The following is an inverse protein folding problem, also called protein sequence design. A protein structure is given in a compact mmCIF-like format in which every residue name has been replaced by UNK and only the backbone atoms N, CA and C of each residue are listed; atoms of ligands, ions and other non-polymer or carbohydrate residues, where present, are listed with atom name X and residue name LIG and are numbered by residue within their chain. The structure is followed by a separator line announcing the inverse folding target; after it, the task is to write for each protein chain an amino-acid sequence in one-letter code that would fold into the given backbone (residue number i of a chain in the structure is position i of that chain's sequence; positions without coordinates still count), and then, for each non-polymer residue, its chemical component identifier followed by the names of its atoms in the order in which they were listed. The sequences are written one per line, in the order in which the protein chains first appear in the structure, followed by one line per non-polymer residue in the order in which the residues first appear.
data_IF_067735348596
#
_entry.id   IF_067735348596
#
_cell.length_a   1.000
_cell.length_b   1.000
_cell.length_c   1.000
_cell.angle_alpha   90.00
_cell.angle_beta   90.00
_cell.angle_gamma   90.00
#
_symmetry.space_group_name_H-M   'P 1'
#
loop_
_entity.id
_entity.type
_entity.pdbx_description
1 polymer ?
#
# COMPACT_ATOMS: atom_id res chain seq x y z
N UNK A 1 39.61 -32.19 31.60
CA UNK A 1 40.44 -31.94 30.37
C UNK A 1 39.61 -32.91 29.70
N UNK A 2 40.18 -32.82 28.25
CA UNK A 2 38.81 -33.47 26.98
C UNK A 2 37.25 -32.36 26.79
N UNK A 3 38.24 -31.53 25.87
CA UNK A 3 37.00 -31.19 25.04
C UNK A 3 36.51 -31.51 23.86
N UNK A 4 35.53 -32.23 23.91
CA UNK A 4 34.99 -32.78 22.06
C UNK A 4 35.14 -31.87 21.52
N UNK A 5 35.46 -31.73 20.45
CA UNK A 5 35.20 -31.42 18.97
C UNK A 5 33.97 -31.70 18.11
N UNK A 6 33.04 -30.92 17.53
CA UNK A 6 32.59 -31.51 16.26
C UNK A 6 32.85 -30.51 15.38
N UNK A 7 33.32 -30.74 13.99
CA UNK A 7 33.55 -29.89 12.47
C UNK A 7 32.54 -29.99 11.68
N UNK A 8 32.12 -28.87 11.64
CA UNK A 8 31.90 -28.61 9.85
C UNK A 8 31.46 -29.53 8.94
N UNK A 9 30.51 -29.46 8.17
CA UNK A 9 29.88 -29.46 6.89
C UNK A 9 28.71 -28.30 6.81
N UNK A 10 29.27 -27.55 5.50
CA UNK A 10 28.38 -26.92 5.10
C UNK A 10 27.74 -27.11 3.69
N UNK A 11 26.44 -26.64 3.35
CA UNK A 11 25.93 -26.74 2.03
C UNK A 11 25.63 -25.53 1.39
N UNK A 12 25.98 -24.81 0.34
CA UNK A 12 25.59 -23.57 -0.27
C UNK A 12 24.42 -23.86 -1.20
N UNK A 13 23.49 -23.16 -1.59
CA UNK A 13 23.03 -22.63 -2.96
C UNK A 13 22.55 -20.98 -2.58
N UNK A 14 22.98 -20.64 -4.35
CA UNK A 14 22.77 -19.16 -3.88
C UNK A 14 21.19 -18.40 -4.44
N UNK A 15 21.34 -17.29 -4.25
CA UNK A 15 19.52 -16.40 -5.14
C UNK A 15 20.49 -15.46 -5.59
N UNK A 16 19.67 -15.02 -6.42
CA UNK A 16 19.41 -13.43 -7.42
C UNK A 16 18.33 -12.53 -7.25
N UNK A 17 18.42 -11.18 -7.72
CA UNK A 17 18.19 -10.00 -6.55
C UNK A 17 17.29 -9.35 -7.37
N UNK A 18 16.54 -8.57 -6.98
CA UNK A 18 15.76 -7.34 -7.11
C UNK A 18 16.10 -6.27 -7.35
N UNK A 19 15.33 -5.25 -8.01
CA UNK A 19 15.52 -3.60 -8.68
C UNK A 19 14.40 -2.82 -8.99
N UNK A 20 14.43 -1.79 -9.32
CA UNK A 20 14.87 -0.05 -8.59
C UNK A 20 13.73 0.15 -9.46
N UNK A 21 13.25 1.79 -8.53
CA UNK A 21 12.54 1.52 -7.18
C UNK A 21 11.15 2.12 -7.17
N UNK A 22 10.60 3.20 -6.61
CA UNK A 22 10.87 3.95 -5.59
C UNK A 22 9.73 3.46 -4.54
N UNK A 23 10.09 4.86 -3.30
CA UNK A 23 8.47 4.46 -2.25
C UNK A 23 8.47 3.04 -1.61
N UNK A 24 9.19 2.29 -1.82
CA UNK A 24 9.18 0.22 -1.42
C UNK A 24 9.83 0.40 0.08
N UNK A 25 9.35 -0.63 0.49
CA UNK A 25 9.65 -1.00 2.21
C UNK A 25 10.99 -1.07 2.10
N UNK A 26 11.69 -0.87 2.87
CA UNK A 26 13.03 -0.89 3.13
C UNK A 26 13.29 -2.61 3.95
N UNK A 27 13.41 -3.01 2.57
CA UNK A 27 14.47 -4.37 2.67
C UNK A 27 15.30 -4.54 3.43
N UNK A 28 15.88 -5.75 4.23
CA UNK A 28 17.13 -6.11 4.81
C UNK A 28 18.25 -6.16 3.84
N UNK A 29 19.49 -5.18 3.87
CA UNK A 29 20.42 -5.48 3.05
C UNK A 29 21.59 -5.82 3.57
N UNK A 30 22.48 -7.01 2.59
CA UNK A 30 23.58 -7.31 3.26
C UNK A 30 24.83 -6.89 2.18
N UNK A 31 26.02 -6.37 2.57
CA UNK A 31 26.90 -5.90 1.33
C UNK A 31 27.74 -7.09 0.76
N UNK A 32 27.72 -7.31 -0.49
CA UNK A 32 27.94 -8.10 -1.90
C UNK A 32 29.23 -7.53 -1.97
N UNK A 33 30.36 -8.09 -2.34
CA UNK A 33 31.50 -7.41 -2.84
C UNK A 33 31.60 -7.20 -4.03
N UNK A 34 32.32 -6.19 -4.64
CA UNK A 34 31.98 -6.11 -6.19
C UNK A 34 32.59 -6.85 -7.27
N UNK A 35 31.89 -7.55 -8.23
CA UNK A 35 32.20 -8.25 -8.98
C UNK A 35 32.00 -7.64 -10.51
N UNK A 36 32.64 -7.95 -11.54
CA UNK A 36 32.50 -7.20 -12.69
C UNK A 36 31.46 -7.37 -13.30
N UNK A 37 30.91 -6.13 -14.09
CA UNK A 37 29.82 -5.86 -14.69
C UNK A 37 29.56 -6.97 -15.84
N UNK A 38 28.71 -7.51 -16.45
CA UNK A 38 28.47 -8.49 -17.81
C UNK A 38 28.33 -7.78 -18.76
N UNK A 39 28.56 -8.06 -19.40
CA UNK A 39 28.65 -7.16 -20.80
C UNK A 39 27.17 -6.80 -20.95
N UNK A 40 26.57 -5.75 -21.56
CA UNK A 40 24.80 -5.20 -21.30
C UNK A 40 24.93 -6.40 -22.76
N UNK A 41 23.63 -6.84 -22.27
CA UNK A 41 22.67 -7.33 -23.17
C UNK A 41 21.68 -6.27 -24.53
N UNK A 42 21.88 -6.77 -25.72
CA UNK A 42 21.24 -6.23 -26.75
C UNK A 42 19.76 -5.51 -26.49
N UNK A 43 19.66 -4.10 -26.51
CA UNK A 43 18.28 -3.76 -25.93
C UNK A 43 17.05 -4.89 -26.85
N UNK A 44 15.67 -4.55 -25.77
CA UNK A 44 15.10 -5.44 -26.20
C UNK A 44 14.57 -5.24 -27.63
N UNK A 45 14.03 -5.63 -28.61
CA UNK A 45 13.19 -4.97 -29.66
C UNK A 45 12.05 -3.93 -29.07
N UNK A 46 11.93 -3.08 -29.51
CA UNK A 46 10.93 -2.14 -29.27
C UNK A 46 9.66 -2.24 -29.15
N UNK A 47 9.02 -3.00 -28.47
CA UNK A 47 7.13 -3.42 -28.36
C UNK A 47 6.79 -1.75 -28.86
N UNK A 48 6.14 -1.80 -29.91
CA UNK A 48 5.33 -0.60 -30.36
C UNK A 48 4.17 -1.10 -29.92
N UNK A 49 2.90 -0.40 -28.72
CA UNK A 49 1.53 -0.21 -28.71
C UNK A 49 1.42 0.91 -28.55
N UNK A 50 -0.26 0.68 -29.27
CA UNK A 50 -0.78 1.54 -29.33
C UNK A 50 -2.01 1.66 -28.25
N UNK A 51 -1.35 2.93 -27.34
CA UNK A 51 -2.48 3.46 -25.52
C UNK A 51 -3.98 2.87 -26.01
N UNK A 52 -4.74 2.34 -25.18
CA UNK A 52 -6.35 2.79 -25.12
C UNK A 52 -6.30 3.71 -24.51
N UNK A 53 -7.84 4.38 -25.00
CA UNK A 53 -7.96 5.68 -23.43
C UNK A 53 -8.52 4.78 -22.08
N UNK A 54 -7.98 5.28 -21.28
CA UNK A 54 -7.69 4.72 -20.08
C UNK A 54 -7.93 6.29 -18.78
N UNK A 55 -7.97 7.25 -19.31
CA UNK A 55 -8.67 8.62 -18.77
C UNK A 55 -9.51 8.38 -18.02
N UNK A 56 -10.28 7.86 -17.73
CA UNK A 56 -11.73 7.88 -16.97
C UNK A 56 -11.26 6.94 -16.08
N UNK A 57 -10.59 5.87 -16.56
CA UNK A 57 -10.63 4.66 -15.62
C UNK A 57 -9.22 4.89 -14.40
N UNK A 58 -8.12 5.97 -15.21
CA UNK A 58 -7.29 6.38 -14.38
C UNK A 58 -7.49 7.79 -13.04
N UNK A 59 -9.13 8.08 -13.36
CA UNK A 59 -9.47 9.30 -13.08
C UNK A 59 -9.96 8.86 -11.52
N UNK A 60 -10.91 7.29 -11.88
CA UNK A 60 -11.64 6.05 -10.84
C UNK A 60 -10.24 5.71 -10.07
N UNK A 61 -8.83 5.46 -10.53
CA UNK A 61 -7.33 5.33 -9.53
C UNK A 61 -7.47 6.36 -8.63
N UNK A 62 -7.61 7.25 -8.95
CA UNK A 62 -7.82 8.60 -8.32
C UNK A 62 -8.22 8.94 -7.28
N UNK A 63 -9.38 9.26 -7.38
CA UNK A 63 -10.63 9.10 -6.94
C UNK A 63 -10.31 8.10 -5.66
N UNK A 64 -10.25 6.69 -6.14
CA UNK A 64 -10.03 5.80 -5.26
C UNK A 64 -8.74 5.58 -4.13
N UNK A 65 -8.02 6.44 -4.28
CA UNK A 65 -6.76 6.82 -3.68
C UNK A 65 -6.93 7.96 -2.65
N UNK A 66 -7.51 8.85 -2.95
CA UNK A 66 -8.18 10.36 -2.36
C UNK A 66 -8.83 9.45 -1.50
N UNK A 67 -10.06 8.78 -1.81
CA UNK A 67 -10.64 8.35 -0.94
C UNK A 67 -10.60 8.00 0.32
N UNK A 68 -9.33 6.56 0.06
CA UNK A 68 -8.59 6.06 0.69
C UNK A 68 -8.29 7.08 1.93
N UNK A 69 -7.34 7.89 1.38
CA UNK A 69 -6.20 8.78 2.15
C UNK A 69 -7.31 9.83 2.60
N UNK A 70 -8.53 10.36 2.50
CA UNK A 70 -9.15 11.79 3.53
C UNK A 70 -10.38 10.61 4.13
N UNK A 71 -10.22 9.40 3.89
CA UNK A 71 -11.35 8.28 4.70
C UNK A 71 -11.45 8.80 6.51
N UNK A 72 -12.27 9.32 6.69
CA UNK A 72 -13.25 9.62 8.45
C UNK A 72 -13.55 11.05 8.27
N UNK A 73 -13.03 12.09 7.21
CA UNK A 73 -12.70 13.23 7.13
C UNK A 73 -13.64 13.92 6.83
N UNK A 74 -14.90 13.01 6.11
CA UNK A 74 -16.37 13.78 5.99
C UNK A 74 -16.25 14.41 4.52
N UNK A 75 -15.37 14.35 3.99
CA UNK A 75 -14.91 14.97 2.38
C UNK A 75 -16.11 14.57 1.66
N UNK A 76 -16.70 15.69 0.67
CA UNK A 76 -18.05 15.49 0.01
C UNK A 76 -17.08 14.77 -1.32
N UNK A 77 -18.10 14.18 -2.52
CA UNK A 77 -17.50 13.61 -3.58
C UNK A 77 -17.29 14.42 -4.35
N UNK A 78 -17.54 15.90 -4.88
CA UNK A 78 -17.02 17.45 -5.30
C UNK A 78 -15.29 17.30 -4.84
N UNK A 79 -15.27 17.25 -3.80
CA UNK A 79 -14.17 17.60 -3.07
C UNK A 79 -12.90 16.39 -3.66
N UNK A 80 -13.58 14.95 -3.48
CA UNK A 80 -12.62 13.78 -4.08
C UNK A 80 -12.50 13.75 -5.41
N UNK A 81 -13.41 13.72 -6.13
CA UNK A 81 -13.61 14.57 -8.13
C UNK A 81 -12.59 15.61 -8.24
N UNK A 82 -12.64 16.61 -7.58
CA UNK A 82 -11.73 17.66 -8.28
C UNK A 82 -10.63 16.93 -8.11
N UNK A 83 -9.67 16.48 -6.58
CA UNK A 83 -8.45 15.96 -6.71
C UNK A 83 -8.63 14.73 -7.92
N UNK A 84 -9.21 13.51 -8.11
CA UNK A 84 -9.33 12.96 -8.80
C UNK A 84 -8.90 13.12 -10.67
N UNK A 85 -9.71 14.52 -10.70
CA UNK A 85 -9.14 15.45 -12.25
C UNK A 85 -7.73 15.99 -12.06
N UNK A 86 -7.43 16.25 -10.93
CA UNK A 86 -6.28 16.92 -11.08
C UNK A 86 -6.38 18.55 -11.11
N UNK A 87 -7.30 18.72 -10.77
CA UNK A 87 -7.64 20.39 -10.06
C UNK A 87 -8.18 20.79 -8.78
N UNK A 88 -6.66 20.49 -7.87
CA UNK A 88 -6.81 20.45 -6.33
C UNK A 88 -7.28 22.00 -5.41
N UNK A 89 -6.90 22.90 -6.54
CA UNK A 89 -6.63 24.20 -6.29
C UNK A 89 -8.10 25.00 -5.39
N UNK A 90 -8.91 24.48 -6.23
CA UNK A 90 -10.80 24.87 -6.12
C UNK A 90 -11.10 24.31 -4.34
N UNK A 91 -10.56 22.91 -4.30
CA UNK A 91 -10.44 22.21 -3.33
C UNK A 91 -10.13 22.86 -2.17
N UNK A 92 -8.60 23.03 -2.46
CA UNK A 92 -7.82 23.42 -1.37
C UNK A 92 -8.53 25.06 -0.59
N UNK A 93 -8.79 25.66 -1.33
CA UNK A 93 -9.90 27.37 -1.22
C UNK A 93 -10.79 26.87 -0.64
N UNK A 94 -11.55 25.57 -0.73
CA UNK A 94 -12.59 25.53 -0.28
C UNK A 94 -12.01 24.78 1.40
N UNK A 95 -11.28 24.02 1.27
CA UNK A 95 -10.92 23.52 3.02
C UNK A 95 -10.31 24.87 3.79
N UNK A 96 -9.68 25.48 2.83
CA UNK A 96 -8.81 26.35 3.79
C UNK A 96 -9.97 27.72 4.60
N UNK A 97 -11.18 27.71 3.79
CA UNK A 97 -12.13 28.40 4.25
C UNK A 97 -12.74 27.77 5.67
N UNK A 98 -13.02 26.18 5.50
CA UNK A 98 -13.43 25.73 6.49
C UNK A 98 -12.59 25.31 7.54
N UNK A 99 -11.10 25.20 7.20
CA UNK A 99 -10.11 25.59 8.17
C UNK A 99 -10.39 26.48 9.26
N UNK A 100 -10.37 27.70 8.59
CA UNK A 100 -10.32 28.93 8.99
C UNK A 100 -11.89 29.06 9.63
N UNK A 101 -12.42 28.68 9.55
CA UNK A 101 -13.65 28.97 10.19
C UNK A 101 -13.75 27.69 11.34
N UNK A 102 -12.85 26.63 11.90
CA UNK A 102 -12.76 25.61 12.72
C UNK A 102 -12.93 24.70 12.33
N UNK A 103 -13.12 24.11 11.22
CA UNK A 103 -12.98 22.60 10.51
C UNK A 103 -12.04 22.13 11.13
N UNK A 104 -11.93 21.35 12.10
CA UNK A 104 -10.94 20.00 12.32
C UNK A 104 -10.48 18.90 11.13
N UNK A 105 -11.29 18.70 10.63
CA UNK A 105 -11.29 17.98 9.71
C UNK A 105 -10.83 18.31 8.27
N UNK A 106 -11.09 19.63 8.16
CA UNK A 106 -10.68 20.05 6.98
C UNK A 106 -9.11 20.32 7.36
N UNK A 107 -8.49 21.73 8.30
CA UNK A 107 -7.40 21.03 8.76
C UNK A 107 -6.68 19.91 8.28
N UNK A 108 -7.13 18.92 8.82
CA UNK A 108 -6.21 17.85 8.27
C UNK A 108 -6.66 17.36 6.96
N UNK A 109 -7.17 17.45 6.19
CA UNK A 109 -7.74 17.33 4.79
C UNK A 109 -6.42 18.03 3.93
N UNK A 110 -6.49 19.31 4.78
CA UNK A 110 -4.93 20.50 3.81
C UNK A 110 -4.01 19.42 4.52
N UNK A 111 -3.59 19.38 5.53
CA UNK A 111 -1.85 18.55 5.68
C UNK A 111 -1.71 17.38 4.79
N UNK A 112 -3.01 16.13 4.59
CA UNK A 112 -2.72 15.27 3.68
C UNK A 112 -2.76 15.67 2.13
N UNK A 113 -3.52 16.64 2.25
CA UNK A 113 -3.11 17.13 0.19
C UNK A 113 -2.48 17.74 0.19
N UNK A 114 -1.46 18.74 0.66
CA UNK A 114 0.20 19.34 0.99
C UNK A 114 1.12 18.11 0.92
N UNK A 115 1.18 17.22 1.68
CA UNK A 115 2.02 15.79 1.76
C UNK A 115 1.69 15.14 -0.11
N UNK A 116 0.77 15.01 -0.40
CA UNK A 116 0.17 14.99 -1.44
C UNK A 116 0.50 15.99 -3.03
N UNK A 117 0.62 17.02 -2.68
CA UNK A 117 1.31 18.14 -3.73
C UNK A 117 2.50 18.19 -3.65
N UNK A 118 3.04 17.71 -2.59
CA UNK A 118 4.66 17.82 -2.47
C UNK A 118 5.22 16.57 -2.94
N UNK A 119 4.43 15.49 -3.03
CA UNK A 119 5.23 14.40 -3.92
C UNK A 119 4.67 14.58 -5.33
N UNK A 120 3.35 14.69 -5.53
CA UNK A 120 3.30 15.65 -7.13
C UNK A 120 4.12 16.66 -7.77
N UNK A 121 4.36 17.49 -7.53
CA UNK A 121 5.64 18.67 -7.21
C UNK A 121 7.23 17.94 -7.30
N UNK A 122 7.46 16.99 -6.85
CA UNK A 122 8.84 16.51 -6.70
C UNK A 122 8.92 15.23 -7.88
N UNK A 123 7.53 14.62 -8.33
CA UNK A 123 7.98 13.82 -9.06
C UNK A 123 7.88 13.61 -10.11
N UNK A 124 9.33 13.19 -10.87
CA UNK A 124 9.34 13.26 -12.16
C UNK A 124 8.84 12.22 -13.08
N UNK A 125 7.72 12.53 -14.45
CA UNK A 125 6.87 11.51 -14.68
C UNK A 125 8.40 10.69 -15.63
N UNK A 126 7.75 9.66 -15.31
CA UNK A 126 8.76 8.77 -16.45
C UNK A 126 8.57 8.60 -17.54
N UNK A 127 9.07 7.83 -18.87
CA UNK A 127 9.66 7.61 -19.60
C UNK A 127 8.34 6.53 -19.81
N UNK A 128 6.88 6.87 -20.34
CA UNK A 128 5.99 5.65 -20.58
C UNK A 128 6.50 4.42 -21.47
N UNK A 129 6.92 4.62 -22.68
CA UNK A 129 7.31 3.88 -23.32
C UNK A 129 8.25 2.78 -23.03
N UNK A 130 9.77 3.89 -21.96
CA UNK A 130 10.78 3.03 -21.10
C UNK A 130 9.99 2.01 -19.97
N UNK A 131 8.81 2.20 -19.50
CA UNK A 131 7.90 1.34 -18.63
C UNK A 131 7.24 0.31 -19.65
N UNK A 132 6.32 0.51 -20.20
CA UNK A 132 5.54 -0.34 -21.11
C UNK A 132 6.57 -1.58 -21.43
N UNK A 133 7.63 -1.10 -21.95
CA UNK A 133 8.61 -2.14 -22.36
C UNK A 133 9.28 -3.08 -21.47
N UNK A 134 9.32 -2.19 -19.91
CA UNK A 134 9.78 -3.28 -19.06
C UNK A 134 8.59 -4.11 -18.17
N UNK A 135 7.39 -3.65 -18.47
CA UNK A 135 6.27 -4.49 -18.47
C UNK A 135 5.95 -5.44 -19.51
N UNK A 136 6.48 -5.79 -21.11
CA UNK A 136 6.62 -6.55 -21.83
C UNK A 136 6.81 -7.99 -22.07
N UNK A 137 7.67 -8.25 -20.30
CA UNK A 137 8.24 -9.26 -20.16
C UNK A 137 7.98 -9.94 -19.48
N UNK A 138 6.85 -9.43 -19.06
CA UNK A 138 6.22 -9.98 -17.05
C UNK A 138 4.57 -9.78 -17.57
N UNK A 139 4.06 -9.07 -17.85
CA UNK A 139 2.54 -9.17 -18.37
C UNK A 139 2.49 -9.63 -19.90
N UNK A 140 1.13 -10.72 -19.98
CA UNK A 140 0.59 -10.75 -20.92
C UNK A 140 0.01 -9.68 -21.98
N UNK A 141 0.48 -10.06 -23.35
CA UNK A 141 0.75 -8.91 -24.25
C UNK A 141 -0.59 -8.05 -24.38
N UNK A 142 -2.07 -8.83 -24.27
CA UNK A 142 -3.59 -7.63 -24.68
C UNK A 142 -3.23 -6.90 -22.84
N UNK A 143 -2.61 -7.28 -22.19
CA UNK A 143 -2.46 -6.02 -20.94
C UNK A 143 -1.58 -4.76 -21.56
N UNK A 144 -1.08 -4.87 -22.69
CA UNK A 144 -0.02 -3.70 -22.61
C UNK A 144 -0.82 -2.49 -23.41
N UNK A 145 -1.78 -2.53 -23.63
CA UNK A 145 -2.56 -1.74 -24.43
C UNK A 145 -3.15 -0.71 -23.25
N UNK A 146 -3.55 -1.24 -22.27
CA UNK A 146 -3.98 -0.66 -20.91
C UNK A 146 -2.58 -0.02 -19.84
N UNK A 147 -1.86 -1.04 -19.87
CA UNK A 147 -0.62 0.06 -19.13
C UNK A 147 -0.10 1.35 -19.88
N UNK A 148 0.03 0.92 -21.32
CA UNK A 148 0.47 2.70 -21.74
C UNK A 148 -0.49 3.47 -21.49
N UNK A 149 -1.99 3.15 -22.11
CA UNK A 149 -3.33 3.95 -21.73
C UNK A 149 -2.64 4.49 -20.43
N UNK A 150 -2.52 4.08 -19.51
CA UNK A 150 -2.47 4.46 -17.64
C UNK A 150 -1.73 5.16 -17.71
N UNK A 151 -0.18 5.13 -18.17
CA UNK A 151 0.61 5.85 -17.80
C UNK A 151 0.67 7.37 -19.16
N UNK A 152 0.01 7.62 -19.76
CA UNK A 152 -0.74 8.26 -20.38
C UNK A 152 -1.40 9.13 -19.75
N UNK A 153 -2.45 8.57 -18.92
CA UNK A 153 -3.37 9.71 -18.42
C UNK A 153 -2.86 9.82 -17.12
N UNK A 154 -2.03 8.99 -16.51
CA UNK A 154 -1.01 9.43 -15.33
C UNK A 154 -0.39 10.47 -15.94
N UNK A 155 0.60 10.61 -16.81
CA UNK A 155 1.10 11.88 -17.38
C UNK A 155 -0.20 13.49 -17.32
N UNK A 156 -0.75 13.62 -18.15
CA UNK A 156 -1.69 13.98 -18.22
C UNK A 156 -2.63 14.54 -17.26
N UNK A 157 -2.78 13.99 -15.85
CA UNK A 157 -2.89 14.06 -14.49
C UNK A 157 -1.92 14.84 -13.59
N UNK A 158 -0.68 14.59 -14.09
CA UNK A 158 0.32 14.49 -13.22
C UNK A 158 0.88 16.05 -13.51
N UNK A 159 0.39 16.22 -14.86
CA UNK A 159 0.56 18.12 -15.80
C UNK A 159 -0.41 18.85 -15.00
N UNK A 160 -1.92 18.39 -15.08
CA UNK A 160 -2.95 19.11 -14.58
C UNK A 160 -2.96 19.57 -12.27
N UNK A 161 -2.11 18.34 -12.35
CA UNK A 161 -1.94 17.95 -10.70
C UNK A 161 -1.10 19.15 -10.10
N UNK A 162 -0.22 18.98 -10.96
CA UNK A 162 1.22 20.14 -10.47
C UNK A 162 1.09 21.57 -10.94
N UNK A 163 0.34 21.63 -12.01
CA UNK A 163 -0.44 23.33 -12.25
C UNK A 163 -1.39 23.82 -11.43
N UNK A 164 -2.34 22.81 -10.73
CA UNK A 164 -2.93 22.97 -9.41
C UNK A 164 -2.35 23.69 -7.77
N UNK A 165 -1.73 22.24 -7.88
CA UNK A 165 -0.98 22.21 -6.78
C UNK A 165 -0.02 23.95 -6.46
N UNK A 166 0.69 24.25 -7.73
CA UNK A 166 1.38 25.32 -7.76
C UNK A 166 1.04 26.79 -7.22
N UNK A 167 -0.78 26.48 -7.63
CA UNK A 167 -1.55 27.81 -7.47
C UNK A 167 -1.96 27.82 -6.01
N UNK A 168 -2.30 26.23 -5.23
CA UNK A 168 -2.67 26.66 -4.53
C UNK A 168 -2.68 26.82 -3.04
N UNK A 169 -3.39 28.36 -2.09
CA UNK A 169 -3.16 29.04 -1.11
C UNK A 169 -3.05 27.96 0.29
N UNK A 170 -1.90 27.09 0.23
CA UNK A 170 -1.83 26.98 1.59
C UNK A 170 -1.09 27.79 2.71
N UNK A 171 -2.28 28.27 3.81
CA UNK A 171 -1.58 28.92 5.21
C UNK A 171 -0.40 27.63 5.77
N UNK A 172 0.73 27.09 5.63
CA UNK A 172 1.30 26.52 6.45
C UNK A 172 1.43 26.53 7.26
N UNK A 173 1.79 28.10 8.19
CA UNK A 173 1.76 28.44 9.80
C UNK A 173 0.53 28.29 10.46
N UNK A 174 -0.73 28.64 9.83
CA UNK A 174 -2.15 28.83 10.81
C UNK A 174 -2.77 27.06 10.21
N UNK A 175 -2.28 26.56 9.12
CA UNK A 175 -3.22 24.83 9.19
C UNK A 175 -1.90 24.19 10.56
N UNK A 176 -0.40 24.17 10.52
CA UNK A 176 0.18 24.26 11.57
C UNK A 176 -0.53 24.40 12.79
N UNK A 177 -0.55 25.54 12.88
CA UNK A 177 -0.79 26.26 14.97
C UNK A 177 -2.40 25.48 14.73
N UNK A 178 -3.96 25.46 14.16
CA UNK A 178 -4.60 24.92 14.06
C UNK A 178 -4.63 23.76 14.47
N UNK A 179 -3.89 22.76 13.36
CA UNK A 179 -3.81 21.36 14.06
C UNK A 179 -2.80 21.11 15.26
N UNK A 180 -2.01 21.94 15.79
CA UNK A 180 -1.54 22.09 17.28
C UNK A 180 -2.64 22.31 18.66
N UNK A 181 -3.51 23.04 18.14
CA UNK A 181 -4.21 23.86 19.05
C UNK A 181 -5.50 23.06 19.61
N UNK A 182 -5.88 21.77 18.14
CA UNK A 182 -6.77 20.81 17.56
C UNK A 182 -6.00 19.07 18.70
N UNK A 183 -4.66 19.05 18.52
CA UNK A 183 -3.89 18.09 19.46
C UNK A 183 -3.62 18.18 20.76
N UNK A 184 -3.50 19.66 20.79
CA UNK A 184 -3.29 19.96 22.79
C UNK A 184 -4.72 19.99 23.00
N UNK A 185 -5.77 19.88 22.77
CA UNK A 185 -7.31 20.01 23.26
C UNK A 185 -7.35 18.69 22.67
N UNK A 186 -6.72 17.87 22.17
CA UNK A 186 -6.88 16.13 22.82
C UNK A 186 -7.44 15.71 21.15
N UNK A 187 -7.68 16.25 19.98
CA UNK A 187 -8.12 15.80 19.08
C UNK A 187 -6.93 14.33 18.35
N UNK A 188 -7.47 13.24 18.54
CA UNK A 188 -6.61 11.98 18.46
C UNK A 188 -6.62 12.11 16.58
N UNK A 189 -6.99 12.84 15.90
CA UNK A 189 -6.82 12.92 14.96
C UNK A 189 -6.05 13.49 14.05
N UNK A 190 -5.54 14.69 14.89
CA UNK A 190 -4.83 15.91 14.52
C UNK A 190 -3.19 15.84 15.40
N UNK A 191 -3.59 15.25 16.73
CA UNK A 191 -2.31 14.80 17.36
C UNK A 191 -1.78 13.42 16.40
N UNK A 192 -1.89 12.63 15.64
CA UNK A 192 -1.82 11.63 14.72
C UNK A 192 -1.08 12.43 13.60
N UNK A 193 -1.61 13.04 13.01
CA UNK A 193 -1.20 13.92 11.90
C UNK A 193 0.30 14.91 12.18
N UNK A 194 0.31 15.84 13.47
CA UNK A 194 0.84 16.93 14.47
C UNK A 194 2.35 15.67 14.25
N UNK A 195 2.43 14.80 14.82
CA UNK A 195 3.29 13.41 15.23
C UNK A 195 4.50 13.28 13.70
N UNK A 196 3.91 13.63 12.86
CA UNK A 196 4.93 13.35 11.21
C UNK A 196 6.00 14.79 11.30
N UNK A 197 5.06 16.00 11.90
CA UNK A 197 6.50 17.26 11.52
C UNK A 197 6.86 17.36 12.98
N UNK A 198 6.92 16.78 14.18
CA UNK A 198 7.28 16.12 15.47
C UNK A 198 8.81 15.30 14.63
N UNK A 199 9.82 16.72 15.03
CA UNK A 199 11.56 15.70 14.81
C UNK A 199 11.81 15.06 16.01
N UNK A 200 11.25 15.25 17.12
CA UNK A 200 11.65 14.51 18.36
C UNK A 200 10.85 13.74 18.31
N UNK A 201 12.14 12.23 18.44
CA UNK A 201 10.91 11.27 18.36
C UNK A 201 10.13 10.67 19.62
N UNK A 202 10.78 10.87 20.44
CA UNK A 202 9.68 10.60 22.19
C UNK A 202 8.69 11.70 22.06
N UNK A 203 8.61 12.63 21.87
CA UNK A 203 7.65 13.35 21.39
C UNK A 203 6.49 13.04 20.57
N UNK A 204 6.71 12.59 19.71
CA UNK A 204 6.31 11.78 18.56
C UNK A 204 5.85 10.82 18.80
N UNK A 205 6.53 10.08 19.31
CA UNK A 205 5.70 9.02 20.23
C UNK A 205 4.39 9.06 21.13
N UNK A 206 4.68 9.89 21.93
CA UNK A 206 3.48 10.39 23.10
C UNK A 206 2.11 11.05 22.20
N UNK A 207 2.56 11.93 21.22
CA UNK A 207 1.38 12.16 20.74
C UNK A 207 0.57 11.00 20.03
N UNK A 208 1.14 10.32 19.41
CA UNK A 208 0.49 8.72 18.98
C UNK A 208 -0.07 8.11 20.28
N UNK A 209 0.44 8.16 21.61
CA UNK A 209 0.13 7.33 22.49
C UNK A 209 -1.22 7.93 22.50
N UNK A 210 -1.40 9.23 23.03
CA UNK A 210 -2.56 9.92 23.97
C UNK A 210 -3.44 9.88 22.41
N UNK A 211 -3.45 10.03 21.33
CA UNK A 211 -4.32 9.20 20.43
C UNK A 211 -5.06 7.92 20.50
N UNK A 212 -3.43 7.14 20.78
CA UNK A 212 -4.62 5.88 20.60
C UNK A 212 -5.03 5.69 21.79
N UNK A 213 -4.52 6.32 22.88
CA UNK A 213 -5.63 5.73 24.47
C UNK A 213 -6.65 5.91 23.77
N UNK A 214 -7.20 7.02 23.10
CA UNK A 214 -8.78 7.69 22.30
C UNK A 214 -9.38 6.47 21.87
N UNK A 215 -8.42 4.99 21.37
CA UNK A 215 -9.19 4.74 20.08
C UNK A 215 -8.76 4.87 18.91
N UNK A 216 -7.89 5.87 18.18
CA UNK A 216 -7.57 6.49 17.10
C UNK A 216 -7.03 5.50 16.01
N UNK A 217 -7.69 4.75 15.31
CA UNK A 217 -7.48 3.26 14.40
C UNK A 217 -5.71 3.91 14.19
N UNK A 218 -5.45 5.00 13.32
CA UNK A 218 -4.77 5.57 12.61
C UNK A 218 -3.19 5.51 13.50
N UNK A 219 -3.35 6.14 15.05
CA UNK A 219 -2.53 6.03 15.82
C UNK A 219 -1.74 4.96 16.09
N UNK A 220 -3.09 3.80 16.67
CA UNK A 220 -2.32 2.58 17.30
C UNK A 220 -1.74 1.73 15.74
N UNK A 221 -2.37 2.03 14.61
CA UNK A 221 -1.04 1.23 13.64
C UNK A 221 0.29 2.23 13.55
N UNK A 222 0.26 3.40 13.65
CA UNK A 222 1.47 3.62 13.52
C UNK A 222 2.24 3.70 14.30
N UNK A 223 1.87 3.43 15.81
CA UNK A 223 2.80 3.03 17.29
C UNK A 223 2.74 1.12 16.40
N UNK A 224 2.11 0.45 16.08
CA UNK A 224 2.40 -0.86 15.90
C UNK A 224 3.65 -0.81 14.78
N UNK A 225 3.36 -0.10 13.59
CA UNK A 225 4.71 -0.10 12.58
C UNK A 225 5.42 0.89 13.09
N UNK A 226 6.14 1.26 14.01
CA UNK A 226 6.98 2.11 14.74
C UNK A 226 7.72 1.14 15.19
N UNK A 227 7.04 0.21 16.24
CA UNK A 227 7.33 -0.26 17.02
C UNK A 227 7.92 -1.49 16.14
N UNK A 228 7.36 -2.25 15.31
CA UNK A 228 8.16 -3.46 14.83
C UNK A 228 8.92 -3.02 13.70
N UNK A 229 9.80 -1.21 13.67
CA UNK A 229 10.39 -0.65 12.59
C UNK A 229 11.75 -0.81 13.84
N UNK A 230 11.60 -0.53 15.02
CA UNK A 230 12.12 -0.55 16.51
C UNK A 230 13.19 -2.39 16.47
N UNK A 231 12.11 -3.10 16.33
CA UNK A 231 12.24 -4.91 16.66
C UNK A 231 13.09 -4.77 15.27
N UNK A 232 12.98 -4.78 13.89
CA UNK A 232 13.49 -4.72 12.95
C UNK A 232 15.31 -4.50 12.65
N UNK A 233 15.16 -3.46 13.57
CA UNK A 233 16.40 -2.60 13.38
C UNK A 233 17.06 -2.98 14.56
N UNK A 234 16.75 -3.81 15.80
CA UNK A 234 17.39 -4.26 16.55
C UNK A 234 17.89 -3.04 18.10
N UNK A 235 17.03 -2.43 18.02
CA UNK A 235 16.63 -0.97 18.90
C UNK A 235 16.17 -1.05 19.77
N UNK A 236 15.05 -1.43 20.43
CA UNK A 236 14.15 -2.03 21.61
C UNK A 236 13.89 -2.85 21.54
N UNK A 237 13.18 -3.42 22.80
CA UNK A 237 12.38 -4.75 22.83
C UNK A 237 11.38 -4.23 23.69
N UNK A 238 11.24 -3.07 24.38
CA UNK A 238 10.25 -2.09 24.92
C UNK A 238 8.49 -2.30 24.23
N UNK A 239 7.54 -2.66 24.80
CA UNK A 239 6.54 -2.37 24.48
C UNK A 239 6.32 -3.39 22.93
N UNK A 240 6.83 -4.53 22.54
CA UNK A 240 6.49 -5.33 21.82
C UNK A 240 5.87 -6.17 21.66
N UNK A 241 5.32 -6.90 22.79
CA UNK A 241 4.06 -7.34 23.03
C UNK A 241 2.81 -6.88 22.79
N UNK A 242 2.86 -5.39 22.80
CA UNK A 242 1.92 -4.00 22.26
C UNK A 242 1.12 -4.32 20.73
N UNK A 243 2.38 -4.69 19.96
CA UNK A 243 2.13 -4.36 18.51
C UNK A 243 1.27 -5.47 17.73
N UNK A 244 1.12 -6.86 18.59
CA UNK A 244 -0.44 -7.49 18.16
C UNK A 244 -1.46 -6.93 18.57
N UNK A 245 -1.76 -6.22 19.78
CA UNK A 245 -2.94 -5.55 20.14
C UNK A 245 -3.31 -4.52 19.58
N UNK A 246 -2.32 -2.89 19.36
CA UNK A 246 -2.40 -2.79 18.70
C UNK A 246 -3.24 -2.52 17.42
N UNK A 247 -2.23 -3.73 16.44
CA UNK A 247 -2.65 -4.61 14.84
C UNK A 247 -4.03 -4.86 15.28
N UNK A 248 -4.60 -5.75 16.31
CA UNK A 248 -5.81 -6.14 16.19
C UNK A 248 -7.27 -4.91 16.61
N UNK A 249 -6.64 -3.88 17.00
CA UNK A 249 -7.49 -2.70 17.29
C UNK A 249 -7.72 -1.74 15.77
N UNK A 250 -6.68 -1.57 15.39
CA UNK A 250 -6.69 -0.78 14.34
C UNK A 250 -7.47 -1.55 13.09
N UNK A 251 -7.00 -2.72 13.20
CA UNK A 251 -7.65 -3.92 12.23
C UNK A 251 -9.56 -4.50 12.23
N UNK A 252 -10.05 -3.31 13.06
CA UNK A 252 -11.60 -3.32 13.16
C UNK A 252 -11.70 -2.23 12.15
N UNK A 253 -11.50 -1.41 11.96
CA UNK A 253 -11.45 -0.49 10.86
C UNK A 253 -10.41 0.01 9.69
N UNK A 254 -9.21 -0.54 9.83
CA UNK A 254 -7.85 -0.78 8.39
C UNK A 254 -7.71 -1.73 8.03
N UNK A 255 -7.83 -2.23 7.13
CA UNK A 255 -7.91 -3.37 6.33
C UNK A 255 -6.11 -4.08 6.53
N UNK A 256 -5.60 -2.71 6.21
CA UNK A 256 -4.30 -3.10 6.02
C UNK A 256 -3.56 -3.12 7.31
N UNK A 257 -4.50 -3.31 8.69
CA UNK A 257 -3.73 -3.32 9.70
C UNK A 257 -4.18 -4.77 10.49
N UNK A 258 -5.04 -5.58 9.52
CA UNK A 258 -5.31 -7.22 9.66
C UNK A 258 -4.23 -7.89 9.19
N UNK A 259 -3.82 -7.49 7.39
CA UNK A 259 -2.90 -8.48 7.36
C UNK A 259 -1.72 -8.05 7.43
N UNK A 260 -1.54 -6.43 8.29
CA UNK A 260 -0.12 -6.67 9.18
C UNK A 260 0.42 -7.70 10.46
N UNK A 261 -1.08 -7.47 11.13
CA UNK A 261 -1.44 -8.63 12.06
C UNK A 261 -0.98 -9.85 12.01
N UNK A 262 -1.42 -10.50 10.69
CA UNK A 262 -1.82 -11.53 10.07
C UNK A 262 -0.24 -11.58 9.80
N UNK A 263 0.60 -10.99 9.06
CA UNK A 263 2.22 -10.85 8.85
C UNK A 263 3.05 -11.20 9.98
N UNK A 264 2.83 -10.13 11.36
CA UNK A 264 3.22 -10.18 12.32
C UNK A 264 2.77 -11.65 13.09
N UNK A 265 2.25 -11.87 13.06
CA UNK A 265 1.88 -13.40 14.01
C UNK A 265 2.40 -14.88 13.29
N UNK A 266 2.11 -14.76 11.98
CA UNK A 266 3.12 -15.79 11.12
C UNK A 266 4.20 -15.83 11.47
N UNK A 267 5.00 -14.52 11.85
CA UNK A 267 6.07 -14.36 11.75
C UNK A 267 7.09 -14.43 13.26
N UNK A 268 5.82 -13.84 14.63
CA UNK A 268 6.75 -14.10 15.89
C UNK A 268 7.02 -12.63 16.15
N UNK A 269 6.71 -11.39 15.37
CA UNK A 269 6.99 -10.00 15.18
C UNK A 269 6.92 -9.68 16.46
N UNK A 270 6.29 -9.99 17.15
CA UNK A 270 5.65 -9.36 18.54
C UNK A 270 6.43 -9.73 19.91
N UNK A 271 7.03 -11.05 19.52
CA UNK A 271 8.23 -11.64 20.84
C UNK A 271 7.50 -12.58 21.20
N UNK A 272 6.11 -13.15 20.28
CA UNK A 272 5.56 -13.90 20.69
C UNK A 272 6.04 -15.14 19.77
N UNK A 273 6.09 -16.81 19.54
CA UNK A 273 6.28 -17.76 18.53
C UNK A 273 5.62 -17.22 17.39
N UNK A 274 5.61 -17.75 16.75
CA UNK A 274 5.26 -17.73 14.99
C UNK A 274 4.04 -18.59 14.91
N UNK A 275 2.81 -18.15 14.48
CA UNK A 275 1.49 -18.81 14.48
C UNK A 275 0.51 -18.52 13.27
N UNK A 276 1.62 -19.14 12.36
CA UNK A 276 0.84 -19.05 10.65
C UNK A 276 -1.12 -19.47 10.61
N UNK A 277 -0.93 -20.86 11.76
CA UNK A 277 -2.97 -20.99 11.67
C UNK A 277 -3.76 -20.20 12.12
N UNK A 278 -3.27 -19.22 13.03
CA UNK A 278 -4.04 -18.49 14.14
C UNK A 278 -4.02 -17.23 13.40
N UNK A 279 -2.86 -16.95 12.37
CA UNK A 279 -2.76 -15.50 12.06
C UNK A 279 -3.95 -15.67 10.41
N UNK A 280 -4.10 -16.75 9.85
CA UNK A 280 -4.68 -17.31 8.82
C UNK A 280 -6.06 -16.41 8.54
N UNK A 281 -6.92 -15.85 9.81
CA UNK A 281 -7.79 -15.82 9.52
C UNK A 281 -8.33 -14.11 9.28
N UNK A 282 -6.61 -13.26 9.81
CA UNK A 282 -6.90 -12.04 9.56
C UNK A 282 -6.25 -11.87 8.26
N UNK A 283 -5.30 -12.49 7.64
CA UNK A 283 -4.88 -12.30 6.51
C UNK A 283 -6.42 -12.69 5.34
N UNK A 284 -6.45 -13.73 5.39
CA UNK A 284 -7.85 -13.73 5.10
C UNK A 284 -9.07 -13.09 5.17
N UNK A 285 -9.02 -12.49 6.42
CA UNK A 285 -10.35 -11.13 6.20
C UNK A 285 -9.34 -10.34 5.49
N UNK A 286 -8.96 -9.74 5.70
CA UNK A 286 -8.22 -8.53 4.57
C UNK A 286 -7.81 -8.84 3.56
N UNK A 287 -8.24 -10.07 2.85
CA UNK A 287 -8.47 -10.19 1.53
C UNK A 287 -9.61 -10.26 0.99
N UNK A 288 -11.16 -10.69 2.10
CA UNK A 288 -12.59 -10.07 1.77
C UNK A 288 -12.29 -8.33 2.06
N UNK A 289 -11.65 -7.76 2.42
CA UNK A 289 -11.88 -6.18 2.65
C UNK A 289 -11.07 -5.74 0.86
N UNK A 290 -10.70 -6.86 0.44
CA UNK A 290 -9.66 -5.97 -0.99
C UNK A 290 -8.52 -5.41 -0.40
N UNK A 291 -7.73 -5.36 0.52
CA UNK A 291 -6.48 -5.16 0.54
C UNK A 291 -5.57 -5.56 -0.09
N UNK A 292 -4.78 -5.22 -0.80
CA UNK A 292 -3.93 -5.67 -1.98
C UNK A 292 -2.97 -6.28 -1.59
N UNK A 293 -1.98 -5.49 -0.48
CA UNK A 293 -0.87 -6.74 0.52
C UNK A 293 -1.20 -7.64 1.08
N UNK A 294 -2.51 -8.03 1.18
CA UNK A 294 -3.23 -9.66 1.42
C UNK A 294 -3.21 -10.80 0.44
N UNK A 295 -3.27 -9.91 -0.52
CA UNK A 295 -3.11 -11.03 -2.08
C UNK A 295 -1.87 -10.88 -1.95
N UNK A 296 -0.52 -10.56 -2.23
CA UNK A 296 0.25 -10.69 -2.06
C UNK A 296 1.27 -11.51 -1.05
N UNK A 297 0.62 -11.11 0.39
CA UNK A 297 1.24 -11.66 1.30
C UNK A 297 0.95 -13.03 1.25
N UNK A 298 -0.84 -13.50 0.85
CA UNK A 298 -0.55 -14.74 0.91
C UNK A 298 0.21 -16.07 -0.13
N UNK A 299 0.95 -15.29 -0.82
CA UNK A 299 1.79 -16.13 -1.43
C UNK A 299 3.68 -16.09 -0.63
N UNK A 300 3.56 -15.56 0.37
CA UNK A 300 5.11 -15.75 1.13
C UNK A 300 4.89 -15.68 2.65
N UNK A 301 3.79 -15.62 2.67
CA UNK A 301 3.89 -15.99 4.58
C UNK A 301 3.17 -17.57 4.68
N UNK A 302 3.29 -17.58 5.98
CA UNK A 302 3.10 -18.98 6.33
C UNK A 302 1.48 -19.10 7.02
N UNK A 303 1.00 -17.92 6.53
CA UNK A 303 -0.82 -18.28 7.56
C UNK A 303 -1.39 -18.57 6.30
N UNK A 304 -0.88 -18.68 4.89
CA UNK A 304 -1.31 -19.10 3.73
C UNK A 304 -1.66 -20.68 3.38
N UNK A 305 -0.83 -21.38 4.51
CA UNK A 305 -0.06 -22.93 4.02
C UNK A 305 -1.07 -23.88 4.12
N UNK A 306 -2.22 -23.64 4.31
CA UNK A 306 -3.30 -24.53 4.51
C UNK A 306 -4.40 -24.22 3.16
N UNK A 307 -3.93 -23.48 2.46
CA UNK A 307 -5.00 -23.06 1.04
C UNK A 307 -4.01 -24.46 -0.02
N UNK A 308 -5.44 -24.80 -0.35
CA UNK A 308 -4.12 -25.70 -2.08
C UNK A 308 -4.28 -25.03 -2.82
N UNK A 309 -3.90 -25.51 -3.65
CA UNK A 309 -3.19 -24.35 -5.46
C UNK A 309 -4.32 -23.71 -6.01
N UNK A 310 -5.89 -24.76 -6.18
CA UNK A 310 -6.78 -24.00 -6.65
C UNK A 310 -7.50 -22.49 -6.05
N UNK A 311 -7.42 -22.43 -4.66
CA UNK A 311 -7.85 -22.07 -3.40
C UNK A 311 -6.97 -20.52 -3.26
N UNK A 312 -5.45 -20.88 -3.62
CA UNK A 312 -4.48 -19.39 -3.82
C UNK A 312 -4.73 -18.97 -5.55
N UNK A 313 -5.11 -19.84 -6.61
CA UNK A 313 -5.77 -19.11 -8.09
C UNK A 313 -6.92 -18.51 -7.67
N UNK A 314 -7.94 -18.61 -6.78
CA UNK A 314 -9.59 -18.23 -6.77
C UNK A 314 -9.21 -16.84 -6.10
N UNK A 315 -8.35 -16.95 -4.93
CA UNK A 315 -7.88 -15.57 -4.60
C UNK A 315 -7.09 -15.01 -5.00
N UNK A 316 -6.14 -15.09 -5.82
CA UNK A 316 -5.47 -13.98 -6.88
C UNK A 316 -6.27 -13.96 -8.38
N UNK A 317 -7.36 -14.49 -8.73
CA UNK A 317 -8.24 -14.48 -9.47
C UNK A 317 -9.21 -12.96 -9.20
N UNK A 318 -9.60 -13.38 -7.88
CA UNK A 318 -10.57 -12.51 -7.08
C UNK A 318 -10.00 -11.08 -6.61
N UNK A 319 -8.54 -10.77 -6.23
CA UNK A 319 -7.76 -9.94 -6.23
C UNK A 319 -7.53 -9.15 -7.44
N UNK A 320 -7.11 -9.88 -8.59
CA UNK A 320 -6.80 -9.40 -9.68
C UNK A 320 -8.25 -8.45 -10.52
N UNK A 321 -9.44 -9.01 -10.28
CA UNK A 321 -10.59 -8.81 -10.55
C UNK A 321 -10.92 -7.19 -9.65
N UNK A 322 -10.80 -7.07 -8.53
CA UNK A 322 -10.67 -5.92 -7.69
C UNK A 322 -9.48 -4.82 -8.30
N UNK A 323 -8.73 -4.97 -8.77
CA UNK A 323 -7.35 -4.59 -9.60
C UNK A 323 -7.73 -4.02 -11.13
N UNK A 324 -8.28 -5.00 -11.59
CA UNK A 324 -9.02 -4.39 -13.15
C UNK A 324 -10.37 -3.39 -12.78
N UNK A 325 -11.18 -3.28 -12.08
CA UNK A 325 -12.04 -2.57 -11.28
C UNK A 325 -11.53 -1.13 -10.80
N UNK A 326 -10.33 -0.75 -10.36
CA UNK A 326 -9.64 0.28 -9.88
C UNK A 326 -9.38 0.40 -8.57
N UNK A 327 -10.00 -0.68 -7.89
CA UNK A 327 -9.97 -0.73 -6.13
C UNK A 327 -8.70 -0.52 -5.58
N UNK A 328 -7.76 -0.82 -6.38
CA UNK A 328 -6.38 -0.88 -5.37
C UNK A 328 -5.72 1.09 -5.65
N UNK A 329 -6.72 1.83 -6.13
CA UNK A 329 -6.10 2.90 -6.63
C UNK A 329 -4.81 3.08 -7.07
N UNK A 330 -3.70 3.98 -6.71
CA UNK A 330 -2.56 4.85 -7.93
C UNK A 330 -1.52 3.35 -7.99
N UNK A 331 -1.55 2.03 -6.81
CA UNK A 331 -0.92 0.70 -7.09
C UNK A 331 -1.32 0.39 -8.10
N UNK A 332 -2.50 0.49 -9.37
CA UNK A 332 -2.80 -0.37 -9.90
C UNK A 332 -1.99 -1.24 -10.75
N UNK A 333 -0.95 -0.30 -11.62
CA UNK A 333 0.29 -1.15 -12.33
C UNK A 333 0.95 -2.06 -11.64
N UNK A 334 1.68 -1.86 -10.73
CA UNK A 334 2.53 -2.63 -9.39
C UNK A 334 1.38 -3.69 -8.76
N UNK A 335 0.20 -3.96 -8.70
CA UNK A 335 -0.70 -4.67 -8.13
C UNK A 335 -1.00 -5.53 -9.43
N UNK A 336 -1.45 -5.15 -10.67
CA UNK A 336 -1.39 -5.90 -12.16
C UNK A 336 -0.27 -6.69 -12.17
N UNK A 337 1.10 -6.27 -12.08
CA UNK A 337 2.51 -6.90 -12.38
C UNK A 337 2.39 -8.22 -11.30
N UNK A 338 2.33 -7.72 -10.18
CA UNK A 338 2.35 -8.95 -8.77
C UNK A 338 1.13 -10.12 -9.25
N UNK A 339 -0.27 -10.14 -9.77
CA UNK A 339 -1.08 -10.34 -9.47
C UNK A 339 -0.52 -11.54 -11.50
N UNK A 340 -0.11 -10.78 -12.02
CA UNK A 340 0.55 -11.48 -13.49
C UNK A 340 1.50 -12.04 -13.38
N UNK A 341 2.14 -12.39 -12.54
CA UNK A 341 3.76 -12.74 -12.01
C UNK A 341 3.02 -14.05 -11.04
N UNK A 342 2.61 -13.69 -10.34
CA UNK A 342 1.85 -14.90 -9.11
C UNK A 342 0.36 -16.10 -9.66
N UNK A 343 -0.37 -15.14 -10.58
CA UNK A 343 -1.07 -15.73 -11.13
C UNK A 343 -0.02 -16.95 -12.79
N UNK A 344 0.50 -16.65 -12.98
CA UNK A 344 1.80 -17.50 -14.23
C UNK A 344 2.19 -18.59 -13.07
N UNK A 345 2.99 -18.04 -12.19
CA UNK A 345 3.20 -19.22 -11.50
C UNK A 345 2.52 -20.44 -10.75
N UNK A 346 1.12 -20.10 -10.39
CA UNK A 346 0.16 -20.30 -10.01
C UNK A 346 -0.49 -21.54 -10.89
N UNK A 347 -0.53 -21.26 -12.45
CA UNK A 347 -1.32 -21.70 -13.25
C UNK A 347 0.02 -23.00 -13.77
N UNK A 348 1.32 -22.67 -13.88
CA UNK A 348 2.30 -23.43 -14.15
C UNK A 348 1.80 -24.54 -14.18
N UNK A 349 1.69 -25.60 -15.12
CA UNK A 349 1.53 -27.25 -14.84
C UNK A 349 0.37 -27.64 -14.46
N UNK A 350 -0.75 -26.71 -13.99
CA UNK A 350 -2.11 -26.79 -13.74
C UNK A 350 -2.88 -27.70 -14.57
N UNK A 351 -3.49 -29.26 -14.61
CA UNK A 351 -4.73 -29.09 -15.48
C UNK A 351 -5.83 -28.07 -15.86
N UNK A 352 -6.43 -28.49 -16.85
CA UNK A 352 -7.62 -27.31 -17.09
C UNK A 352 -8.58 -27.18 -16.35
N UNK A 353 -9.53 -28.66 -15.73
CA UNK A 353 -10.30 -28.41 -14.63
C UNK A 353 -9.88 -27.82 -13.60
N UNK A 354 -8.28 -28.08 -12.67
CA UNK A 354 -8.21 -27.19 -11.51
C UNK A 354 -8.34 -26.03 -11.93
N UNK A 355 -7.78 -25.20 -12.87
CA UNK A 355 -8.26 -23.94 -13.70
C UNK A 355 -9.62 -23.50 -13.71
N UNK A 356 -10.41 -24.32 -14.10
CA UNK A 356 -11.64 -23.75 -13.84
C UNK A 356 -12.89 -23.76 -12.70
N UNK A 357 -12.31 -24.69 -11.57
CA UNK A 357 -12.39 -25.19 -10.59
C UNK A 357 -11.53 -23.24 -9.91
N UNK A 358 -10.76 -23.31 -9.75
CA UNK A 358 -10.13 -22.09 -9.62
C UNK A 358 -11.00 -20.44 -9.79
N UNK A 359 -11.27 -20.60 -10.85
CA UNK A 359 -12.00 -19.75 -11.44
C UNK A 359 -13.53 -19.98 -10.91
N UNK A 360 -14.35 -20.76 -10.65
CA UNK A 360 -15.47 -21.03 -9.98
C UNK A 360 -15.31 -20.61 -8.77
N UNK A 361 -14.31 -20.64 -8.27
CA UNK A 361 -13.85 -19.91 -6.53
C UNK A 361 -13.49 -18.74 -6.95
N UNK A 362 -13.39 -18.57 -7.81
CA UNK A 362 -13.16 -16.44 -7.75
C UNK A 362 -14.34 -16.02 -7.72
N UNK A 363 -15.45 -16.39 -8.50
CA UNK A 363 -16.56 -16.01 -8.56
C UNK A 363 -17.38 -16.17 -7.68
N UNK A 364 -17.11 -17.18 -6.51
CA UNK A 364 -17.90 -17.26 -5.48
C UNK A 364 -16.85 -16.95 -4.66
N UNK A 365 -16.14 -15.97 -4.26
CA UNK A 365 -15.46 -15.07 -3.57
C UNK A 365 -15.84 -13.89 -3.96
N UNK A 366 -16.23 -13.66 -5.41
CA UNK A 366 -16.83 -12.25 -5.76
C UNK A 366 -18.03 -11.99 -5.80
N UNK A 367 -19.08 -13.08 -5.54
CA UNK A 367 -20.66 -13.13 -5.04
C UNK A 367 -20.16 -12.79 -3.45
N UNK A 368 -19.82 -13.31 -2.64
CA UNK A 368 -19.82 -13.21 -1.01
C UNK A 368 -19.24 -11.92 -1.28
N UNK A 369 -17.84 -11.30 -1.37
CA UNK A 369 -16.82 -10.09 -1.14
C UNK A 369 -17.02 -9.29 -2.30
N UNK A 370 -17.10 -9.27 -2.98
CA UNK A 370 -16.93 -7.90 -4.00
C UNK A 370 -17.79 -6.65 -2.90
N UNK A 371 -18.87 -6.47 -2.88
CA UNK A 371 -19.70 -5.56 -2.32
C UNK A 371 -19.08 -5.07 -0.48
N UNK A 372 -18.21 -5.98 -0.24
CA UNK A 372 -17.69 -5.24 1.15
C UNK A 372 -16.46 -4.62 0.80
N UNK A 373 -15.14 -5.86 -0.47
CA UNK A 373 -13.88 -5.27 -1.07
C UNK A 373 -14.35 -3.30 -1.04
N UNK A 374 -15.09 -3.42 -1.95
CA UNK A 374 -15.77 -1.99 -2.75
C UNK A 374 -15.52 -1.21 -1.72
N UNK A 375 -16.58 -1.52 -0.92
CA UNK A 375 -16.62 -0.54 0.05
C UNK A 375 -15.81 -0.15 0.90
N UNK A 376 -14.71 -1.65 1.51
CA UNK A 376 -13.66 -0.93 2.84
C UNK A 376 -12.32 -0.57 1.94
N UNK A 377 -12.65 -0.51 0.67
CA UNK A 377 -10.98 -0.02 -0.72
C UNK A 377 -11.95 1.87 -1.01
N UNK A 378 -13.18 1.71 -1.23
CA UNK A 378 -13.91 2.89 -1.76
C UNK A 378 -14.01 2.89 -3.18
N UNK A 379 -14.11 1.88 -3.91
CA UNK A 379 -14.08 2.00 -5.29
C UNK A 379 -15.93 1.47 -5.49
N UNK A 380 -16.43 1.05 -4.77
CA UNK A 380 -18.11 1.19 -4.90
C UNK A 380 -18.41 2.40 -4.27
#
# INVERSE_FOLDING_TARGET
MNAGRISIRAARISGVLLALNALVVYGIDIPKPAEAAPPAAPPPASVDVAPSDETAFYERLQYVTHKRNLVGLGMDDATLKSLALGSPDTTIASLSSRSTGGDVNATIALVRIQHWCNRVSSARPGNAQAQVQRLASVLPAERLPKMAGVFAAERAYQEKARAGCSKAPFDYQGIESRLRGAAEAGDPASATELAQFVRDPAKREAFLEQAAEKNYPPAMYALATNRLAAVQRNRSTENVSSIRLLLKQAGRTLPRAKVDLANCMATGCDGHPADGPGAAPFGLDAARDGEPLAFTSMLRMPWSGRLNRVQMLGWQYFGNRLNEEGCTGDGYVQNAVVFAQSISMLEKGVPPSMLQEAAAQAETLWQQSSERAKREQGCG
#
